data_IF_877866320703
#
_entry.id   IF_877866320703
#
_cell.length_a   1.000
_cell.length_b   1.000
_cell.length_c   1.000
_cell.angle_alpha   90.00
_cell.angle_beta   90.00
_cell.angle_gamma   90.00
#
_symmetry.space_group_name_H-M   'P 1'
#
loop_
_entity.id
_entity.type
_entity.pdbx_description
1 polymer ?
#
# COMPACT_ATOMS: atom_id res chain seq x y z
N UNK A 1 -32.97 -25.27 60.39
CA UNK A 1 -32.14 -23.53 60.11
C UNK A 1 -30.98 -23.82 58.86
N UNK A 2 -30.87 -22.78 57.67
CA UNK A 2 -30.74 -22.83 56.21
C UNK A 2 -29.03 -22.59 56.65
N UNK A 3 -28.28 -23.70 56.16
CA UNK A 3 -26.70 -23.86 55.50
C UNK A 3 -26.81 -22.86 54.26
N UNK A 4 -26.59 -21.75 53.64
CA UNK A 4 -26.53 -21.15 52.61
C UNK A 4 -24.70 -21.69 51.95
N UNK A 5 -25.26 -22.09 51.11
CA UNK A 5 -24.57 -22.57 49.57
C UNK A 5 -23.59 -21.20 49.34
N UNK A 6 -22.30 -20.66 49.52
CA UNK A 6 -21.90 -19.23 48.99
C UNK A 6 -20.97 -20.21 47.88
N UNK A 7 -21.79 -20.06 46.73
CA UNK A 7 -20.68 -20.49 45.73
C UNK A 7 -20.09 -18.76 45.10
N UNK A 8 -19.05 -18.99 45.25
CA UNK A 8 -18.16 -18.11 44.71
C UNK A 8 -17.87 -17.72 43.64
N UNK A 9 -18.39 -17.08 42.99
CA UNK A 9 -18.41 -17.00 41.21
C UNK A 9 -17.12 -15.99 41.69
N UNK A 10 -15.97 -16.42 41.17
CA UNK A 10 -14.63 -16.26 40.86
C UNK A 10 -14.61 -15.73 38.81
N UNK A 11 -15.65 -13.99 39.33
CA UNK A 11 -15.60 -13.69 38.02
C UNK A 11 -13.88 -13.07 37.38
N UNK A 12 -13.18 -13.92 36.57
CA UNK A 12 -12.09 -13.34 36.21
C UNK A 12 -12.47 -12.46 34.98
N UNK A 13 -12.06 -10.98 35.73
CA UNK A 13 -12.28 -9.89 34.25
C UNK A 13 -10.60 -10.38 33.71
N UNK A 14 -10.81 -11.06 32.46
CA UNK A 14 -10.18 -10.95 31.73
C UNK A 14 -9.95 -9.35 30.75
N UNK A 15 -8.86 -8.54 31.60
CA UNK A 15 -8.75 -7.15 31.01
C UNK A 15 -7.62 -7.62 29.62
N UNK A 16 -8.71 -7.92 28.37
CA UNK A 16 -8.14 -7.77 27.34
C UNK A 16 -7.57 -6.55 27.09
N UNK A 17 -5.94 -6.20 27.05
CA UNK A 17 -4.99 -5.26 26.69
C UNK A 17 -5.79 -4.59 25.47
N UNK A 18 -6.17 -3.52 25.04
CA UNK A 18 -6.89 -2.95 24.11
C UNK A 18 -5.78 -2.94 22.95
N UNK A 19 -5.61 -2.92 21.82
CA UNK A 19 -4.65 -2.62 21.10
C UNK A 19 -4.48 -1.26 20.74
N UNK A 20 -3.39 -0.48 20.09
CA UNK A 20 -3.24 0.67 19.97
C UNK A 20 -4.55 1.17 19.18
N UNK A 21 -4.81 0.95 18.02
CA UNK A 21 -5.96 1.08 16.82
C UNK A 21 -7.71 1.37 17.48
N UNK A 22 -7.30 0.02 18.61
CA UNK A 22 -8.86 -0.01 19.10
C UNK A 22 -9.29 0.94 19.77
N UNK A 23 -8.18 1.66 20.35
CA UNK A 23 -8.03 2.94 20.81
C UNK A 23 -7.93 4.11 20.31
N UNK A 24 -7.59 4.39 19.05
CA UNK A 24 -8.11 5.06 17.87
C UNK A 24 -9.62 5.08 17.77
N UNK A 25 -9.90 4.06 17.38
CA UNK A 25 -11.55 3.42 16.72
C UNK A 25 -12.76 4.02 17.50
N UNK A 26 -12.56 4.25 18.52
CA UNK A 26 -13.52 5.07 19.49
C UNK A 26 -13.82 6.61 19.26
N UNK A 27 -13.25 7.36 18.45
CA UNK A 27 -13.17 8.69 18.16
C UNK A 27 -12.89 8.59 16.17
N UNK A 28 -12.11 7.38 15.88
CA UNK A 28 -11.80 7.56 14.57
C UNK A 28 -12.42 6.25 13.67
N UNK A 29 -14.06 5.63 13.95
CA UNK A 29 -13.46 4.43 13.03
C UNK A 29 -13.88 4.31 11.75
N UNK A 30 -14.56 5.44 11.29
CA UNK A 30 -14.48 5.09 9.53
C UNK A 30 -12.59 4.58 9.00
N UNK A 31 -11.55 6.01 9.47
CA UNK A 31 -10.85 5.65 8.68
C UNK A 31 -9.51 4.49 9.71
N UNK A 32 -10.39 3.86 11.06
CA UNK A 32 -9.64 3.03 11.45
C UNK A 32 -10.20 1.37 10.86
N UNK A 33 -11.38 1.56 10.59
CA UNK A 33 -12.34 0.50 9.51
C UNK A 33 -11.23 0.52 8.18
N UNK A 34 -11.24 1.73 7.66
CA UNK A 34 -10.56 1.77 6.31
C UNK A 34 -8.91 0.72 6.50
N UNK A 35 -8.37 1.36 7.51
CA UNK A 35 -6.80 1.13 7.68
C UNK A 35 -7.23 -0.33 8.36
N UNK A 36 -7.95 -1.15 8.85
CA UNK A 36 -7.88 -2.49 9.53
C UNK A 36 -7.79 -3.72 7.98
N UNK A 37 -8.45 -2.96 6.96
CA UNK A 37 -8.85 -3.41 5.06
C UNK A 37 -7.77 -3.25 4.66
N UNK A 38 -6.45 -2.78 4.86
CA UNK A 38 -5.10 -2.04 4.25
C UNK A 38 -4.21 -2.95 4.51
N UNK A 39 -3.45 -2.97 3.08
CA UNK A 39 -1.45 -3.32 3.32
C UNK A 39 -1.08 -3.29 4.48
N UNK A 40 -0.86 -2.53 4.84
CA UNK A 40 -0.23 -1.32 6.25
C UNK A 40 -0.94 -2.28 7.09
N UNK A 41 -2.24 -2.19 7.66
CA UNK A 41 -1.63 -3.14 8.66
C UNK A 41 -2.15 -4.79 9.07
N UNK A 42 -2.05 -4.94 7.44
CA UNK A 42 -1.71 -6.47 7.14
C UNK A 42 -0.27 -6.48 6.74
N UNK A 43 0.75 -5.94 7.12
CA UNK A 43 2.34 -5.80 6.31
C UNK A 43 2.68 -7.42 7.03
N UNK A 44 2.09 -7.71 8.27
CA UNK A 44 3.29 -8.86 8.76
C UNK A 44 3.20 -9.99 7.65
N UNK A 45 3.69 -11.00 8.03
CA UNK A 45 3.81 -12.33 8.12
C UNK A 45 2.80 -12.82 9.02
N UNK A 46 1.82 -12.37 9.73
CA UNK A 46 0.79 -13.22 10.18
C UNK A 46 -0.36 -13.30 9.67
N UNK A 47 -0.46 -11.39 8.61
CA UNK A 47 -1.96 -11.44 8.40
C UNK A 47 -1.73 -11.50 6.67
N UNK A 48 -0.21 -11.51 6.17
CA UNK A 48 -0.42 -11.72 4.74
C UNK A 48 0.69 -13.21 4.19
N UNK A 49 -0.31 -14.02 3.70
CA UNK A 49 0.30 -15.01 3.00
C UNK A 49 1.49 -15.24 2.37
N UNK A 50 1.43 -14.01 1.27
CA UNK A 50 2.22 -14.29 0.25
C UNK A 50 3.62 -13.00 0.75
N UNK A 51 3.52 -12.26 1.94
CA UNK A 51 4.35 -11.92 2.58
C UNK A 51 5.65 -13.01 3.32
N UNK A 52 4.38 -13.94 3.79
CA UNK A 52 4.36 -15.28 4.83
C UNK A 52 5.49 -16.47 3.75
N UNK A 53 5.18 -16.37 2.50
CA UNK A 53 5.87 -17.08 2.01
C UNK A 53 7.15 -16.55 1.79
N UNK A 54 7.24 -15.65 1.74
CA UNK A 54 9.10 -14.67 0.95
C UNK A 54 9.70 -14.75 2.92
N UNK A 55 8.70 -14.74 3.63
CA UNK A 55 9.42 -15.07 5.22
C UNK A 55 9.91 -16.12 5.59
N UNK A 56 9.15 -17.27 5.01
CA UNK A 56 9.29 -18.56 5.50
C UNK A 56 10.41 -19.17 4.75
N UNK A 57 11.04 -18.54 4.01
CA UNK A 57 12.77 -18.87 2.72
C UNK A 57 13.62 -18.22 2.95
N UNK A 58 13.13 -16.97 4.14
CA UNK A 58 14.34 -15.45 4.27
C UNK A 58 15.32 -16.08 5.41
N UNK A 59 16.62 -16.11 4.93
CA UNK A 59 17.54 -16.47 5.76
C UNK A 59 17.88 -16.30 7.30
N UNK A 60 17.13 -14.82 7.64
CA UNK A 60 16.98 -14.54 8.85
C UNK A 60 16.02 -15.16 9.91
N UNK A 61 15.03 -15.75 9.33
CA UNK A 61 14.18 -16.47 10.22
C UNK A 61 14.70 -17.69 11.22
N UNK A 62 15.64 -17.90 10.60
CA UNK A 62 16.32 -19.24 11.76
C UNK A 62 17.33 -18.11 12.68
N UNK A 63 17.10 -17.08 13.26
CA UNK A 63 17.68 -16.20 13.78
C UNK A 63 16.97 -15.67 14.43
N UNK A 64 15.74 -16.32 14.38
CA UNK A 64 14.22 -15.79 15.24
C UNK A 64 14.18 -13.97 15.63
N UNK A 65 14.90 -13.35 14.84
CA UNK A 65 14.78 -11.65 14.28
C UNK A 65 14.21 -11.17 12.93
N UNK A 66 12.68 -10.66 12.86
CA UNK A 66 12.18 -10.75 11.86
C UNK A 66 12.91 -9.13 11.07
N UNK A 67 13.65 -9.43 10.48
CA UNK A 67 14.11 -8.56 9.57
C UNK A 67 13.79 -7.56 9.08
N UNK A 68 12.43 -7.82 8.98
CA UNK A 68 11.36 -6.98 7.89
C UNK A 68 11.07 -5.99 9.14
N UNK A 69 10.74 -6.14 9.95
CA UNK A 69 9.99 -5.70 11.02
C UNK A 69 10.35 -3.90 10.81
N UNK A 70 11.17 -3.31 10.06
CA UNK A 70 11.70 -1.77 10.11
C UNK A 70 10.32 -0.66 8.92
N UNK A 71 10.07 -1.60 8.25
CA UNK A 71 9.05 -1.39 7.61
C UNK A 71 7.20 -1.98 7.34
N UNK A 72 7.66 -3.15 8.09
CA UNK A 72 6.04 -4.25 8.01
C UNK A 72 5.85 -3.84 9.47
N UNK A 73 6.39 -3.76 10.81
CA UNK A 73 6.12 -3.51 12.23
C UNK A 73 7.03 -2.91 12.99
N UNK A 74 7.08 -1.44 12.29
CA UNK A 74 8.23 -0.45 12.96
C UNK A 74 7.96 -0.29 14.46
N UNK A 75 8.75 0.21 15.22
CA UNK A 75 9.01 -0.16 16.42
C UNK A 75 8.39 -0.83 17.36
N UNK A 76 8.06 -2.68 17.03
CA UNK A 76 7.32 -3.53 17.47
C UNK A 76 9.15 -3.99 18.46
N UNK A 77 8.88 -4.36 19.80
CA UNK A 77 9.79 -4.86 20.45
C UNK A 77 9.38 -6.39 20.68
N UNK A 78 8.26 -6.50 20.25
CA UNK A 78 8.12 -8.14 20.78
C UNK A 78 6.95 -9.10 19.77
N UNK A 79 6.83 -10.11 19.82
CA UNK A 79 6.50 -10.90 18.48
C UNK A 79 4.47 -10.51 18.85
N UNK A 80 3.97 -9.84 20.01
CA UNK A 80 2.92 -9.65 20.10
C UNK A 80 2.66 -7.66 19.43
N UNK A 81 3.34 -7.28 19.10
CA UNK A 81 3.83 -5.71 18.40
C UNK A 81 4.19 -6.03 17.12
N UNK A 82 4.39 -7.05 16.88
CA UNK A 82 4.43 -7.41 15.50
C UNK A 82 3.08 -7.93 14.79
N UNK A 83 2.56 -8.69 15.58
CA UNK A 83 1.40 -9.26 14.51
C UNK A 83 0.17 -8.07 14.99
N UNK A 84 0.76 -6.79 15.24
CA UNK A 84 -0.01 -5.29 15.17
C UNK A 84 0.27 -4.63 13.58
N UNK A 85 1.79 -5.11 12.92
CA UNK A 85 2.08 -4.66 11.79
C UNK A 85 2.11 -3.09 11.77
N UNK A 86 1.62 -2.28 11.05
CA UNK A 86 1.62 -1.05 10.94
C UNK A 86 0.30 -0.63 11.93
N UNK A 87 0.35 0.66 12.89
CA UNK A 87 -0.15 1.00 13.97
C UNK A 87 -1.01 2.69 13.20
N UNK A 88 -1.53 2.85 13.51
CA UNK A 88 -2.03 4.35 13.62
C UNK A 88 -0.66 5.35 13.90
N UNK A 89 -0.55 4.68 14.96
CA UNK A 89 0.53 5.80 15.86
C UNK A 89 1.94 5.94 15.29
N UNK A 90 2.39 5.05 14.60
CA UNK A 90 3.31 4.78 14.00
C UNK A 90 3.68 5.22 12.59
N UNK A 91 2.62 5.45 11.84
CA UNK A 91 2.30 6.45 10.54
C UNK A 91 2.47 7.82 11.39
N UNK A 92 1.85 8.43 12.27
CA UNK A 92 1.18 9.78 12.70
C UNK A 92 2.16 10.36 13.93
N UNK A 93 3.16 9.56 14.04
CA UNK A 93 4.37 9.90 15.11
C UNK A 93 5.57 10.02 13.87
N UNK A 94 5.33 9.85 12.95
CA UNK A 94 7.09 9.75 12.18
C UNK A 94 7.47 11.42 11.97
N UNK A 95 8.38 12.11 12.35
CA UNK A 95 8.58 13.43 12.50
C UNK A 95 9.81 13.59 11.64
N UNK A 96 10.40 12.97 10.84
CA UNK A 96 11.36 13.10 9.95
C UNK A 96 11.98 11.24 9.20
N UNK A 97 12.36 11.62 8.51
CA UNK A 97 13.18 10.54 7.62
C UNK A 97 15.01 10.90 7.41
N UNK A 98 15.33 9.94 7.69
CA UNK A 98 16.53 9.75 7.51
C UNK A 98 17.15 8.71 6.17
N UNK A 99 18.19 9.30 5.54
CA UNK A 99 18.53 8.60 4.31
C UNK A 99 19.71 7.38 4.63
N UNK A 100 19.51 6.82 3.91
CA UNK A 100 20.65 5.45 3.76
C UNK A 100 20.76 5.11 2.45
N UNK A 101 21.99 4.11 2.68
CA UNK A 101 21.75 3.93 1.40
C UNK A 101 21.55 2.57 1.26
N UNK A 102 21.28 1.24 2.42
CA UNK A 102 20.23 0.22 2.72
C UNK A 102 18.77 0.18 2.24
N UNK A 103 18.80 1.83 3.16
CA UNK A 103 16.60 1.91 3.14
C UNK A 103 16.85 2.95 4.19
N UNK A 104 15.83 4.18 3.20
CA UNK A 104 15.39 4.99 4.84
C UNK A 104 15.27 4.66 5.98
N UNK A 105 14.77 5.77 6.80
CA UNK A 105 14.60 5.47 8.06
C UNK A 105 13.41 6.53 9.05
N UNK A 106 12.58 6.28 9.35
CA UNK A 106 11.73 6.69 9.90
C UNK A 106 11.92 7.15 11.67
N UNK A 107 12.44 8.73 11.84
CA UNK A 107 12.13 9.64 12.85
C UNK A 107 10.71 9.39 13.73
N UNK A 108 10.78 9.23 14.67
CA UNK A 108 9.88 9.34 15.67
C UNK A 108 9.73 10.01 16.57
N UNK A 109 8.77 10.28 16.66
CA UNK A 109 8.36 11.50 18.13
C UNK A 109 8.45 10.87 18.64
N UNK A 110 9.09 11.45 20.24
CA UNK A 110 9.07 10.94 21.71
C UNK A 110 7.88 11.30 22.35
N UNK A 111 7.13 12.44 22.03
CA UNK A 111 6.28 13.25 22.43
C UNK A 111 5.01 12.37 23.03
N UNK A 112 4.84 12.27 23.63
CA UNK A 112 3.18 11.75 24.51
C UNK A 112 2.19 12.43 23.78
N UNK A 113 1.73 11.40 22.90
CA UNK A 113 0.08 11.90 22.24
C UNK A 113 0.53 12.55 21.44
N UNK A 114 1.10 13.37 20.97
CA UNK A 114 1.31 14.24 19.92
C UNK A 114 1.51 13.96 18.34
N UNK A 115 0.56 13.90 17.68
CA UNK A 115 0.28 13.51 16.55
C UNK A 115 0.28 13.94 15.38
N UNK A 116 0.96 13.76 14.53
CA UNK A 116 1.11 14.98 13.22
C UNK A 116 0.21 14.57 11.85
N UNK A 117 -0.21 15.43 11.53
CA UNK A 117 -1.24 15.50 10.75
C UNK A 117 -1.31 16.28 9.34
N UNK A 118 -2.20 16.17 8.28
CA UNK A 118 -2.29 17.53 7.24
C UNK A 118 -3.70 17.93 6.96
N UNK A 119 -3.74 19.69 7.26
CA UNK A 119 -5.17 20.09 7.10
C UNK A 119 -4.88 21.48 5.86
N UNK A 120 -5.26 21.51 5.15
CA UNK A 120 -4.70 22.94 4.31
C UNK A 120 -5.40 24.00 4.80
N UNK A 121 -4.65 25.05 5.23
CA UNK A 121 -4.99 26.32 6.06
C UNK A 121 -4.82 25.89 7.65
N UNK A 122 -4.15 25.15 7.74
CA UNK A 122 -3.88 25.04 9.26
C UNK A 122 -2.24 24.51 9.61
N UNK A 123 -1.31 24.93 8.62
CA UNK A 123 0.25 24.41 8.25
C UNK A 123 0.67 25.45 9.73
N UNK A 124 0.38 25.62 10.38
CA UNK A 124 0.57 26.82 11.41
C UNK A 124 0.36 26.80 12.69
N UNK A 125 -0.70 25.55 12.67
CA UNK A 125 -1.14 24.99 14.29
C UNK A 125 -1.16 23.97 14.83
N UNK A 126 -0.86 24.34 16.21
CA UNK A 126 -0.69 22.73 17.31
C UNK A 126 -2.09 23.09 17.82
N UNK A 127 -2.55 21.55 17.62
CA UNK A 127 -4.00 21.68 18.94
C UNK A 127 -3.45 21.05 19.93
N UNK A 128 -3.55 21.30 21.10
CA UNK A 128 -3.16 21.03 22.13
C UNK A 128 -4.58 20.34 22.69
N UNK A 129 -4.04 19.12 23.64
CA UNK A 129 -5.46 18.39 24.40
C UNK A 129 -4.73 19.13 25.76
N UNK A 130 -5.85 19.62 26.76
CA UNK A 130 -6.28 20.11 27.69
C UNK A 130 -7.16 19.79 28.54
N UNK A 131 -6.82 19.04 29.59
CA UNK A 131 -8.39 19.02 30.76
C UNK A 131 -8.21 19.80 31.50
N UNK A 132 -9.14 20.87 31.18
CA UNK A 132 -9.47 21.53 32.91
C UNK A 132 -10.15 21.10 33.43
N UNK A 133 -9.85 21.81 34.97
CA UNK A 133 -10.95 21.19 35.75
C UNK A 133 -11.24 21.94 36.81
N UNK A 134 -12.48 22.47 36.91
CA UNK A 134 -12.72 23.43 37.89
C UNK A 134 -13.44 22.46 39.25
N UNK A 135 -13.71 23.43 39.82
CA UNK A 135 -14.29 23.32 41.69
C UNK A 135 -13.86 21.78 42.15
N UNK A 136 -12.75 22.07 42.38
CA UNK A 136 -11.88 20.91 43.25
C UNK A 136 -11.78 19.40 42.46
N UNK A 137 -12.13 19.45 40.93
CA UNK A 137 -11.66 18.22 40.29
C UNK A 137 -13.13 17.41 40.21
N UNK A 138 -14.22 18.17 40.72
CA UNK A 138 -15.53 17.69 40.26
C UNK A 138 -15.91 18.21 38.73
N UNK A 139 -15.52 18.93 38.11
CA UNK A 139 -15.95 19.09 37.03
C UNK A 139 -14.50 19.41 36.15
N UNK A 140 -14.86 18.73 34.84
CA UNK A 140 -13.47 18.29 33.88
C UNK A 140 -14.10 18.86 32.56
N UNK A 141 -13.87 19.99 32.19
CA UNK A 141 -13.60 19.76 30.81
C UNK A 141 -12.60 19.68 29.96
N UNK A 142 -12.69 19.06 28.61
CA UNK A 142 -11.60 19.36 27.94
C UNK A 142 -11.54 20.54 26.67
N UNK A 143 -10.58 20.90 26.82
CA UNK A 143 -10.08 22.21 25.43
C UNK A 143 -9.37 22.02 24.74
N UNK A 144 -9.51 21.59 23.32
CA UNK A 144 -8.68 21.18 22.24
C UNK A 144 -9.40 19.91 21.38
N UNK A 145 -8.02 19.24 21.40
CA UNK A 145 -8.51 17.91 21.10
C UNK A 145 -8.77 16.47 22.28
N UNK A 146 -9.62 15.89 22.17
CA UNK A 146 -10.45 15.69 23.52
C UNK A 146 -9.24 14.57 23.73
N UNK A 147 -8.37 13.98 23.30
CA UNK A 147 -7.63 12.93 23.78
C UNK A 147 -5.94 12.93 23.67
N UNK A 148 -5.51 13.65 22.67
CA UNK A 148 -4.53 13.94 22.43
C UNK A 148 -4.02 14.99 20.88
N UNK A 149 -2.53 15.88 21.56
CA UNK A 149 -2.18 16.79 20.74
C UNK A 149 -2.60 16.44 18.80
N UNK A 150 -2.49 17.58 18.11
CA UNK A 150 -2.16 17.23 16.71
C UNK A 150 -1.18 18.34 16.64
N UNK A 151 -0.43 17.91 15.83
CA UNK A 151 0.88 19.09 15.12
C UNK A 151 0.46 19.27 13.76
N UNK A 152 -0.23 20.54 12.98
CA UNK A 152 -0.20 20.17 11.65
C UNK A 152 1.00 21.27 10.64
N UNK A 153 2.13 21.61 12.08
CA UNK A 153 3.36 21.83 11.47
C UNK A 153 4.34 21.25 10.66
N UNK A 154 4.39 20.16 10.36
CA UNK A 154 5.05 18.88 9.70
C UNK A 154 4.35 18.78 8.45
N UNK A 155 5.40 19.56 7.42
CA UNK A 155 5.54 19.69 5.98
C UNK A 155 4.88 17.98 5.01
N UNK A 156 6.29 17.43 6.04
CA UNK A 156 6.15 16.08 5.47
C UNK A 156 4.67 15.37 5.35
N UNK A 157 3.49 15.71 6.05
CA UNK A 157 2.12 15.13 5.79
C UNK A 157 1.83 15.81 4.90
N UNK A 158 2.21 16.70 4.09
CA UNK A 158 1.86 17.68 3.29
C UNK A 158 2.20 17.21 1.84
N UNK A 159 3.24 16.55 1.54
CA UNK A 159 4.01 16.60 0.57
C UNK A 159 4.50 14.91 0.60
N UNK A 160 3.80 14.03 1.42
CA UNK A 160 4.19 12.60 1.31
C UNK A 160 5.69 12.17 1.57
N UNK A 161 6.76 12.63 2.08
CA UNK A 161 7.63 12.44 2.58
C UNK A 161 7.41 11.63 3.50
N UNK A 162 6.86 11.72 4.61
CA UNK A 162 6.78 10.67 5.26
C UNK A 162 6.53 9.08 4.54
N UNK A 163 5.99 8.79 4.08
CA UNK A 163 6.32 7.61 3.06
C UNK A 163 7.90 6.81 3.37
N UNK A 164 8.65 8.29 2.71
CA UNK A 164 9.92 7.90 2.28
C UNK A 164 10.56 6.79 2.97
N UNK A 165 10.19 6.71 4.39
CA UNK A 165 10.97 5.98 5.41
C UNK A 165 10.88 4.02 4.92
N UNK A 166 9.98 3.75 4.56
CA UNK A 166 9.44 2.35 4.07
C UNK A 166 9.33 2.21 2.42
N UNK A 167 8.96 3.56 1.47
CA UNK A 167 8.95 3.25 -0.26
C UNK A 167 10.13 3.82 -0.81
N UNK A 168 10.98 4.37 0.28
CA UNK A 168 12.24 4.57 -0.90
C UNK A 168 12.80 3.72 -1.85
N UNK A 169 13.48 2.67 -1.18
CA UNK A 169 14.43 1.62 -1.83
C UNK A 169 14.82 0.99 -0.65
N UNK A 170 14.89 -0.13 -0.55
CA UNK A 170 15.42 -1.49 -0.15
C UNK A 170 17.21 -2.47 -1.06
N UNK A 171 17.82 -1.91 -0.22
CA UNK A 171 19.19 -2.47 -0.76
C UNK A 171 19.33 -4.12 -0.46
N UNK A 172 19.85 -5.05 -0.82
CA UNK A 172 20.28 -6.26 0.06
C UNK A 172 21.28 -6.28 0.39
N UNK A 173 22.01 -7.24 0.96
CA UNK A 173 23.76 -7.59 1.25
C UNK A 173 24.89 -6.95 0.25
N UNK A 174 24.08 -7.47 -0.83
CA UNK A 174 25.22 -7.27 -2.30
C UNK A 174 24.80 -5.74 -2.64
N UNK A 175 24.74 -5.08 -1.37
CA UNK A 175 23.87 -3.64 -2.23
C UNK A 175 23.01 -3.36 -3.34
N UNK A 176 22.14 -4.45 -3.88
CA UNK A 176 21.28 -4.48 -5.31
C UNK A 176 20.46 -3.97 -4.54
N UNK A 177 19.82 -2.84 -4.86
CA UNK A 177 18.48 -2.38 -5.13
C UNK A 177 17.30 -3.33 -5.58
N UNK A 178 16.86 -3.84 -4.48
CA UNK A 178 15.72 -4.59 -4.67
C UNK A 178 14.83 -3.85 -5.07
N UNK A 179 14.27 -2.63 -4.88
CA UNK A 179 13.16 -2.44 -5.28
C UNK A 179 13.52 -0.51 -4.72
N UNK A 180 12.75 0.13 -5.93
CA UNK A 180 13.10 1.91 -5.59
C UNK A 180 12.30 2.71 -6.10
N UNK A 181 11.56 3.36 -5.55
CA UNK A 181 10.17 4.77 -6.03
C UNK A 181 10.31 5.55 -6.42
N UNK A 182 12.10 6.10 -5.95
CA UNK A 182 12.59 7.28 -6.15
C UNK A 182 11.82 8.67 -4.89
N UNK A 183 12.84 9.76 -4.82
CA UNK A 183 12.40 10.38 -4.39
C UNK A 183 11.60 12.12 -4.99
N UNK A 184 11.47 11.93 -6.27
CA UNK A 184 10.23 13.11 -7.12
C UNK A 184 9.09 13.08 -6.62
N UNK A 185 8.43 11.90 -6.60
CA UNK A 185 6.89 11.54 -5.98
C UNK A 185 7.02 11.77 -4.85
N UNK A 186 7.58 12.20 -3.89
CA UNK A 186 7.91 12.71 -2.57
C UNK A 186 7.96 14.06 -1.99
N UNK A 187 7.98 15.03 -3.20
CA UNK A 187 8.44 16.59 -3.09
C UNK A 187 7.35 17.62 -3.33
N UNK A 188 6.13 16.89 -4.10
CA UNK A 188 5.14 18.04 -4.24
C UNK A 188 3.93 17.88 -3.24
N UNK A 189 3.02 19.10 -3.15
CA UNK A 189 1.98 19.21 -2.41
C UNK A 189 0.80 18.43 -3.27
N UNK A 190 0.69 18.80 -4.42
CA UNK A 190 -0.64 19.11 -5.24
C UNK A 190 -0.46 17.37 -5.73
N UNK A 191 0.63 16.62 -5.80
CA UNK A 191 0.37 15.50 -6.78
C UNK A 191 1.76 14.85 -6.04
N UNK A 192 0.92 13.86 -5.07
CA UNK A 192 2.24 12.98 -4.34
C UNK A 192 1.37 11.83 -4.22
N UNK A 193 2.27 10.66 -3.23
CA UNK A 193 1.63 9.47 -2.11
C UNK A 193 0.75 9.84 -2.16
N UNK A 194 0.04 10.68 -0.95
CA UNK A 194 -1.02 10.78 -0.45
C UNK A 194 -2.38 11.48 -1.52
N UNK A 195 -2.39 12.01 -2.22
CA UNK A 195 -3.55 12.70 -3.17
C UNK A 195 -3.99 11.28 -4.03
N UNK A 196 -2.58 10.56 -4.32
CA UNK A 196 -3.32 9.30 -5.24
C UNK A 196 -3.48 8.08 -4.30
N UNK A 197 -3.22 7.73 -3.44
CA UNK A 197 -3.28 6.82 -2.92
C UNK A 197 -4.37 6.52 -1.62
N UNK A 198 -3.80 7.91 -0.77
CA UNK A 198 -5.30 8.32 -0.04
C UNK A 198 -6.30 9.44 -0.43
N UNK A 199 -7.14 9.09 -1.75
CA UNK A 199 -8.04 10.45 -1.89
C UNK A 199 -8.75 10.59 -0.83
N UNK A 200 -9.54 12.15 -1.43
CA UNK A 200 -10.51 12.26 -0.40
C UNK A 200 -11.58 11.16 -1.17
N UNK A 201 -11.86 10.78 -0.04
CA UNK A 201 -13.54 10.14 0.00
C UNK A 201 -14.54 10.61 0.81
N UNK A 202 -16.34 10.49 0.53
CA UNK A 202 -17.18 10.70 1.20
C UNK A 202 -17.09 10.33 3.25
N UNK A 203 -17.81 10.89 3.99
CA UNK A 203 -17.65 10.37 4.72
C UNK A 203 -16.69 11.45 6.08
N UNK A 204 -16.63 11.40 7.36
CA UNK A 204 -15.93 11.66 8.59
C UNK A 204 -15.25 11.14 8.95
N UNK A 205 -13.52 11.64 9.65
CA UNK A 205 -12.24 11.12 9.70
C UNK A 205 -12.92 10.78 11.09
N UNK A 206 -14.05 11.61 11.37
CA UNK A 206 -13.94 11.55 13.34
C UNK A 206 -15.67 11.70 13.69
N UNK A 207 -16.01 11.11 14.79
CA UNK A 207 -17.04 11.22 15.73
C UNK A 207 -17.67 12.43 16.62
N UNK A 208 -15.75 13.71 16.17
CA UNK A 208 -15.94 14.52 16.92
C UNK A 208 -16.24 15.92 15.71
N UNK A 209 -15.45 16.20 15.21
CA UNK A 209 -15.36 17.09 14.05
C UNK A 209 -16.38 16.69 12.63
N UNK A 210 -16.97 16.41 12.41
CA UNK A 210 -17.76 16.06 11.01
C UNK A 210 -17.53 16.92 10.08
N UNK A 211 -17.09 16.45 9.42
CA UNK A 211 -16.60 16.88 7.94
C UNK A 211 -17.22 15.90 6.57
N UNK A 212 -17.67 16.53 5.53
CA UNK A 212 -18.04 15.71 4.14
C UNK A 212 -17.28 14.74 3.70
N UNK A 213 -15.87 15.47 3.56
CA UNK A 213 -14.78 14.43 3.37
C UNK A 213 -13.70 14.19 3.95
N UNK A 214 -13.08 12.65 4.46
CA UNK A 214 -11.68 12.49 4.71
C UNK A 214 -10.89 11.97 3.57
N UNK A 215 -9.71 11.93 3.98
CA UNK A 215 -8.38 11.20 3.16
C UNK A 215 -8.93 9.70 3.30
N UNK A 216 -9.25 8.64 2.57
CA UNK A 216 -8.92 7.49 2.34
C UNK A 216 -7.75 6.95 3.55
N UNK A 217 -7.98 5.96 4.43
CA UNK A 217 -6.59 5.29 4.93
C UNK A 217 -6.49 3.91 4.58
N UNK A 218 -7.17 3.51 4.12
CA UNK A 218 -7.30 1.84 3.21
C UNK A 218 -6.54 1.48 2.36
N UNK A 219 -5.52 3.11 1.54
CA UNK A 219 -4.46 2.96 1.11
C UNK A 219 -4.30 1.94 -0.55
N UNK A 220 -5.14 3.18 -1.47
CA UNK A 220 -5.42 2.16 -2.88
C UNK A 220 -4.01 2.01 -3.24
N UNK A 221 -4.06 0.62 -3.92
CA UNK A 221 -3.23 -0.03 -4.72
C UNK A 221 -3.41 -1.47 -5.26
N UNK A 222 -2.42 -2.49 -5.23
CA UNK A 222 -2.67 -3.56 -6.07
C UNK A 222 -3.75 -4.68 -5.32
N UNK A 223 -3.63 -4.27 -3.96
CA UNK A 223 -4.51 -5.19 -2.93
C UNK A 223 -6.00 -4.27 -2.45
N UNK A 224 -6.04 -3.24 -2.57
CA UNK A 224 -7.29 -2.79 -2.75
C UNK A 224 -7.49 -1.62 -2.89
N UNK A 225 -8.65 -1.41 -3.64
CA UNK A 225 -9.21 -0.19 -4.63
C UNK A 225 -8.29 -0.15 -5.38
N UNK A 226 -8.07 -0.83 -6.59
CA UNK A 226 -7.15 -0.33 -7.75
C UNK A 226 -7.78 0.12 -8.69
N UNK A 227 -9.17 0.20 -8.59
CA UNK A 227 -9.99 0.72 -9.63
C UNK A 227 -9.88 2.56 -9.41
N UNK A 228 -9.36 3.11 -8.10
CA UNK A 228 -9.26 4.00 -7.50
C UNK A 228 -7.81 4.70 -8.63
N UNK A 229 -7.10 3.92 -9.04
CA UNK A 229 -5.76 4.07 -9.90
C UNK A 229 -5.58 4.12 -11.10
N UNK A 230 -6.94 3.22 -11.56
CA UNK A 230 -7.16 3.20 -12.82
C UNK A 230 -7.20 4.51 -13.82
N UNK A 231 -7.54 5.25 -13.43
CA UNK A 231 -7.50 6.23 -13.70
C UNK A 231 -6.26 7.25 -14.50
N UNK A 232 -5.15 6.75 -13.71
CA UNK A 232 -3.76 7.28 -14.06
C UNK A 232 -2.98 6.40 -15.26
N UNK A 233 -3.79 5.45 -15.89
CA UNK A 233 -3.36 4.52 -16.94
C UNK A 233 -3.84 4.98 -17.96
N UNK A 234 -3.28 4.88 -18.85
CA UNK A 234 -4.16 5.24 -20.82
C UNK A 234 -4.00 4.25 -21.14
N UNK A 235 -5.35 3.94 -22.34
CA UNK A 235 -5.31 2.96 -23.48
C UNK A 235 -5.66 3.43 -24.64
N UNK A 236 -4.45 3.67 -25.74
CA UNK A 236 -4.99 3.91 -26.73
C UNK A 236 -4.97 3.39 -28.39
N UNK A 237 -5.84 3.57 -29.05
CA UNK A 237 -5.28 2.46 -30.29
C UNK A 237 -5.11 3.37 -31.23
N UNK A 238 -3.94 2.95 -31.93
CA UNK A 238 -3.26 3.80 -33.23
C UNK A 238 -3.20 2.71 -34.41
N UNK A 239 -3.89 2.93 -35.27
CA UNK A 239 -4.07 2.00 -36.90
C UNK A 239 -2.46 2.50 -37.84
N UNK A 240 -2.43 1.33 -38.13
CA UNK A 240 -1.08 1.75 -39.00
C UNK A 240 -1.32 0.82 -40.54
N UNK A 241 -0.69 0.80 -41.48
CA UNK A 241 -1.11 0.15 -43.02
C UNK A 241 -1.25 -1.41 -42.66
N UNK A 242 -0.11 -1.85 -41.76
CA UNK A 242 0.08 -3.58 -41.89
C UNK A 242 -0.39 -4.06 -40.33
N UNK A 243 -1.10 -3.45 -39.60
CA UNK A 243 -1.62 -3.70 -38.49
C UNK A 243 -1.90 -2.87 -37.27
N UNK A 244 -1.80 -2.56 -35.92
CA UNK A 244 -1.97 -1.37 -34.88
C UNK A 244 -1.10 -1.65 -33.65
N UNK A 245 -1.19 -0.10 -33.18
CA UNK A 245 -0.25 -0.15 -31.69
C UNK A 245 -1.69 -0.06 -30.91
N UNK A 246 -1.38 -0.90 -29.87
CA UNK A 246 -1.79 -0.48 -28.41
C UNK A 246 -1.33 0.18 -27.52
N UNK A 247 -1.49 1.69 -27.37
CA UNK A 247 -0.48 2.84 -26.91
C UNK A 247 -1.22 2.30 -25.29
N UNK A 248 0.11 2.10 -23.98
CA UNK A 248 -0.12 2.25 -22.67
C UNK A 248 0.67 3.30 -22.35
N UNK A 249 -0.19 4.08 -21.38
CA UNK A 249 0.38 5.26 -20.81
C UNK A 249 0.40 5.14 -19.31
N UNK A 250 1.45 5.35 -18.64
CA UNK A 250 1.74 5.23 -17.10
C UNK A 250 1.89 7.05 -16.77
N UNK A 251 1.16 7.41 -16.40
CA UNK A 251 1.25 8.23 -15.64
C UNK A 251 1.76 8.95 -14.72
N UNK A 252 1.83 7.67 -13.30
CA UNK A 252 2.55 7.95 -12.40
C UNK A 252 3.93 8.47 -12.05
N UNK A 253 4.04 8.64 -11.32
CA UNK A 253 5.79 9.28 -11.64
C UNK A 253 7.10 8.30 -11.13
N UNK A 254 6.45 7.41 -10.79
CA UNK A 254 6.87 5.73 -10.71
C UNK A 254 6.29 4.96 -11.39
N UNK A 255 7.58 3.51 -11.46
CA UNK A 255 6.89 2.29 -12.19
C UNK A 255 5.47 1.47 -11.91
N UNK A 256 5.34 1.53 -12.43
CA UNK A 256 3.35 0.54 -12.70
C UNK A 256 3.02 -0.41 -11.52
N UNK A 257 4.37 -1.32 -11.35
CA UNK A 257 4.26 -2.18 -10.12
C UNK A 257 5.71 -2.14 -9.83
N UNK A 258 5.96 -1.88 -8.16
CA UNK A 258 7.73 -1.91 -8.15
C UNK A 258 7.79 -2.70 -7.30
N UNK A 259 7.15 -3.86 -7.08
CA UNK A 259 7.23 -5.19 -5.96
C UNK A 259 7.80 -6.46 -7.42
N UNK A 260 8.89 -6.98 -7.69
CA UNK A 260 9.62 -7.81 -8.47
C UNK A 260 8.40 -9.06 -8.13
N UNK A 261 8.02 -9.55 -7.27
CA UNK A 261 6.97 -10.78 -7.53
C UNK A 261 5.98 -9.97 -8.50
N UNK A 262 5.58 -8.98 -9.04
CA UNK A 262 4.29 -8.25 -9.51
C UNK A 262 4.53 -8.93 -10.74
N UNK A 263 3.93 -9.29 -12.22
CA UNK A 263 3.46 -9.34 -13.18
C UNK A 263 2.08 -8.49 -13.78
N UNK A 264 2.63 -7.53 -14.62
CA UNK A 264 1.12 -6.76 -15.31
C UNK A 264 0.92 -7.60 -16.85
N UNK A 265 0.01 -7.91 -17.15
CA UNK A 265 -0.20 -8.60 -18.32
C UNK A 265 -1.11 -7.24 -19.09
N UNK A 266 -1.03 -7.25 -20.92
CA UNK A 266 -2.17 -6.83 -21.56
C UNK A 266 -2.66 -7.50 -22.31
N UNK A 267 -3.57 -7.80 -22.47
CA UNK A 267 -3.92 -9.16 -23.45
C UNK A 267 -4.79 -8.10 -24.32
N UNK A 268 -4.84 -8.10 -25.46
CA UNK A 268 -5.83 -8.19 -26.42
C UNK A 268 -6.50 -8.92 -27.60
N UNK A 269 -7.73 -8.65 -27.58
CA UNK A 269 -8.74 -9.55 -28.62
C UNK A 269 -9.23 -8.85 -29.31
N UNK A 270 -9.46 -9.40 -30.44
CA UNK A 270 -10.26 -8.82 -31.87
C UNK A 270 -11.42 -9.72 -31.94
N UNK A 271 -12.73 -8.73 -32.00
CA UNK A 271 -14.11 -9.64 -32.17
C UNK A 271 -14.51 -9.09 -33.35
N UNK A 272 -14.69 -9.91 -34.25
CA UNK A 272 -15.55 -9.99 -35.87
C UNK A 272 -16.36 -10.01 -35.84
N UNK A 273 -17.40 -10.16 -36.46
CA UNK A 273 -18.94 -10.23 -36.78
C UNK A 273 -19.48 -12.04 -36.45
N UNK A 274 -18.10 -12.45 -37.03
CA UNK A 274 -18.05 -14.15 -37.11
C UNK A 274 -17.14 -14.99 -36.23
N UNK A 275 -16.15 -14.38 -35.61
CA UNK A 275 -15.31 -14.75 -34.53
C UNK A 275 -15.02 -14.08 -33.75
N UNK A 276 -14.21 -14.43 -32.58
CA UNK A 276 -13.07 -13.39 -31.90
C UNK A 276 -11.52 -14.42 -31.85
N UNK A 277 -10.34 -13.48 -32.10
CA UNK A 277 -9.58 -13.44 -31.52
C UNK A 277 -8.73 -13.37 -30.82
N UNK A 278 -7.69 -14.15 -29.52
CA UNK A 278 -7.30 -13.31 -28.67
C UNK A 278 -5.55 -13.55 -29.57
N UNK A 279 -4.76 -12.08 -29.20
CA UNK A 279 -3.33 -11.86 -29.53
C UNK A 279 -2.79 -12.51 -28.49
N UNK A 280 -1.46 -12.35 -29.19
CA UNK A 280 0.15 -12.54 -28.21
C UNK A 280 -0.56 -11.56 -26.70
N UNK A 281 0.13 -11.65 -25.81
CA UNK A 281 0.13 -11.31 -24.47
C UNK A 281 1.38 -10.76 -24.13
N UNK A 282 1.30 -9.43 -24.08
CA UNK A 282 2.46 -8.57 -23.61
C UNK A 282 2.78 -8.35 -22.14
N UNK A 283 3.69 -8.68 -21.80
CA UNK A 283 4.04 -8.92 -20.08
C UNK A 283 5.32 -8.03 -20.15
N UNK A 284 4.29 -6.88 -18.70
CA UNK A 284 5.60 -6.28 -18.31
C UNK A 284 5.85 -6.72 -16.60
N UNK A 285 6.83 -7.07 -16.73
CA UNK A 285 7.55 -7.41 -15.80
C UNK A 285 9.23 -7.07 -15.19
N UNK A 286 9.12 -6.94 -14.04
CA UNK A 286 11.03 -6.78 -13.90
C UNK A 286 11.11 -7.96 -13.08
N UNK A 287 12.08 -8.36 -13.36
CA UNK A 287 12.72 -9.76 -12.63
C UNK A 287 14.14 -9.55 -12.57
N UNK A 288 14.62 -9.76 -10.81
CA UNK A 288 15.70 -9.59 -10.50
C UNK A 288 16.08 -11.33 -10.01
N UNK A 289 17.31 -11.55 -10.43
CA UNK A 289 18.38 -12.64 -10.08
C UNK A 289 20.23 -12.05 -9.97
N UNK A 290 20.56 -13.30 -10.43
CA UNK A 290 21.68 -13.71 -10.09
C UNK A 290 22.23 -14.17 -11.49
N UNK A 291 23.33 -14.43 -11.81
CA UNK A 291 24.07 -15.31 -12.75
C UNK A 291 23.63 -16.22 -13.29
N UNK A 292 23.10 -16.90 -12.60
CA UNK A 292 22.06 -18.10 -12.83
C UNK A 292 20.70 -17.87 -13.09
N UNK A 293 20.72 -16.88 -12.94
CA UNK A 293 19.18 -16.16 -14.02
C UNK A 293 18.11 -15.77 -12.34
N UNK A 294 16.78 -15.83 -12.52
CA UNK A 294 16.30 -15.60 -11.77
C UNK A 294 15.98 -16.22 -10.25
N UNK A 295 15.98 -15.21 -8.73
CA UNK A 295 16.34 -15.53 -8.15
C UNK A 295 15.64 -14.59 -6.56
N UNK A 296 15.88 -15.44 -5.17
CA UNK A 296 15.30 -14.67 -4.33
C UNK A 296 15.94 -13.69 -4.16
N UNK A 297 15.00 -12.45 -4.03
CA UNK A 297 15.71 -10.74 -3.28
C UNK A 297 17.29 -10.82 -2.51
N UNK A 298 17.46 -12.02 -1.45
CA UNK A 298 18.66 -12.01 -1.07
C UNK A 298 19.65 -12.46 -1.49
N UNK A 299 19.83 -12.78 -2.54
CA UNK A 299 20.43 -13.97 -3.65
C UNK A 299 21.13 -12.91 -4.54
N UNK A 300 19.73 -12.06 -5.10
CA UNK A 300 20.18 -11.26 -6.16
C UNK A 300 21.23 -9.98 -6.34
N UNK A 301 21.50 -10.09 -7.65
CA UNK A 301 22.60 -8.99 -7.62
C UNK A 301 22.61 -7.82 -8.96
N UNK A 302 21.79 -8.17 -10.31
CA UNK A 302 20.98 -8.15 -11.22
C UNK A 302 19.86 -7.98 -11.79
N UNK A 303 19.57 -7.59 -12.38
CA UNK A 303 17.97 -7.15 -13.34
C UNK A 303 18.04 -8.19 -14.12
N UNK A 304 17.77 -8.81 -14.56
CA UNK A 304 17.82 -10.16 -15.50
C UNK A 304 16.91 -9.92 -16.36
N UNK A 305 15.62 -9.18 -16.41
CA UNK A 305 14.43 -8.71 -17.31
C UNK A 305 13.67 -7.30 -16.79
N UNK A 306 13.78 -6.58 -17.57
CA UNK A 306 12.88 -5.31 -17.05
C UNK A 306 12.12 -4.93 -18.24
N UNK A 307 10.86 -5.27 -18.30
CA UNK A 307 9.60 -5.04 -19.11
C UNK A 307 8.46 -3.75 -18.72
N UNK A 308 9.08 -3.60 -17.28
CA UNK A 308 7.60 -2.80 -16.42
C UNK A 308 8.32 -1.78 -17.50
N UNK A 309 6.72 -1.14 -17.41
CA UNK A 309 6.44 0.54 -17.59
C UNK A 309 6.85 1.61 -17.02
N UNK A 310 7.51 2.07 -16.98
CA UNK A 310 8.30 3.03 -16.28
C UNK A 310 7.42 4.49 -16.31
N UNK A 311 7.80 5.14 -15.17
CA UNK A 311 6.93 5.98 -14.61
C UNK A 311 7.01 7.21 -15.48
N UNK A 312 5.73 7.96 -15.91
CA UNK A 312 5.57 8.79 -17.28
C UNK A 312 5.88 8.10 -18.49
N UNK A 313 5.67 7.21 -18.64
CA UNK A 313 6.30 6.55 -19.72
C UNK A 313 4.76 6.38 -20.47
N UNK A 314 4.91 6.44 -22.17
CA UNK A 314 3.87 5.99 -23.08
C UNK A 314 4.55 5.18 -24.02
N UNK A 315 3.97 3.74 -23.88
CA UNK A 315 4.07 2.54 -24.73
C UNK A 315 3.99 2.13 -25.76
N UNK A 316 4.26 1.81 -27.00
CA UNK A 316 3.24 0.78 -27.94
C UNK A 316 4.07 -0.66 -28.44
N UNK A 317 2.51 -1.03 -28.25
CA UNK A 317 2.76 -2.47 -28.21
C UNK A 317 2.25 -2.84 -29.49
N UNK A 318 3.02 -3.09 -30.75
CA UNK A 318 2.60 -3.46 -32.35
C UNK A 318 1.74 -5.03 -32.02
N UNK A 319 0.90 -4.80 -32.91
CA UNK A 319 -0.27 -6.18 -33.46
C UNK A 319 0.19 -5.95 -35.17
N UNK A 320 0.47 -7.40 -35.53
CA UNK A 320 0.52 -7.41 -37.29
C UNK A 320 -0.83 -7.11 -38.09
N UNK A 321 -1.79 -7.91 -36.71
CA UNK A 321 -3.04 -8.15 -37.50
C UNK A 321 -3.59 -6.71 -38.05
N UNK A 322 -4.24 -7.01 -39.62
CA UNK A 322 -5.10 -5.63 -39.81
C UNK A 322 -6.47 -5.74 -39.75
N UNK A 323 -6.79 -4.86 -38.88
CA UNK A 323 -8.24 -4.51 -38.48
C UNK A 323 -9.41 -4.51 -39.73
N UNK A 324 -10.34 -5.06 -39.61
CA UNK A 324 -11.61 -4.53 -40.86
C UNK A 324 -12.34 -3.61 -40.12
N UNK A 325 -13.22 -2.61 -41.09
CA UNK A 325 -13.84 -1.94 -40.61
C UNK A 325 -15.28 -2.55 -39.81
N UNK A 326 -15.53 -1.93 -38.52
CA UNK A 326 -16.54 -2.45 -37.86
C UNK A 326 -15.93 -3.92 -36.78
N UNK A 327 -14.37 -3.99 -36.93
CA UNK A 327 -14.09 -5.35 -35.66
C UNK A 327 -13.99 -4.21 -34.65
N UNK A 328 -13.79 -4.95 -33.44
CA UNK A 328 -14.02 -4.39 -32.11
C UNK A 328 -12.67 -5.33 -31.48
N UNK A 329 -11.89 -4.25 -30.94
CA UNK A 329 -10.98 -4.59 -30.51
C UNK A 329 -10.76 -4.30 -28.61
N UNK A 330 -10.69 -5.40 -28.06
CA UNK A 330 -11.08 -5.44 -26.80
C UNK A 330 -9.62 -5.17 -25.82
N UNK A 331 -9.35 -4.60 -24.92
CA UNK A 331 -7.92 -4.39 -24.64
C UNK A 331 -8.15 -4.62 -22.86
N UNK A 332 -6.86 -5.45 -22.47
CA UNK A 332 -7.72 -5.74 -21.03
C UNK A 332 -5.95 -5.54 -20.38
N UNK A 333 -5.91 -4.44 -19.56
CA UNK A 333 -4.34 -4.55 -18.97
C UNK A 333 -4.71 -5.26 -16.95
N UNK A 334 -4.06 -5.78 -16.92
CA UNK A 334 -4.28 -6.47 -15.51
C UNK A 334 -3.02 -7.13 -15.38
N UNK A 335 -3.19 -7.25 -13.86
CA UNK A 335 -1.97 -7.89 -12.90
C UNK A 335 -1.98 -9.19 -12.12
N UNK A 336 -1.10 -9.99 -11.52
CA UNK A 336 -1.26 -10.91 -10.60
C UNK A 336 -0.44 -9.88 -9.42
N UNK A 337 -0.39 -10.80 -8.34
CA UNK A 337 0.38 -10.19 -7.30
C UNK A 337 1.55 -10.92 -7.12
N UNK A 338 1.28 -12.50 -7.29
CA UNK A 338 2.42 -12.80 -7.60
C UNK A 338 2.54 -13.54 -8.65
N UNK A 339 4.11 -13.29 -9.22
CA UNK A 339 4.46 -14.10 -10.74
C UNK A 339 4.05 -15.72 -10.64
N UNK A 340 3.02 -15.67 -11.88
CA UNK A 340 2.81 -17.58 -11.90
C UNK A 340 3.89 -18.45 -11.69
N UNK A 341 5.44 -17.91 -12.47
CA UNK A 341 6.28 -18.84 -12.21
C UNK A 341 6.48 -19.24 -11.13
N UNK A 342 6.64 -18.18 -10.03
CA UNK A 342 7.31 -18.10 -8.58
C UNK A 342 6.13 -19.46 -7.89
N UNK A 343 5.06 -19.14 -8.11
CA UNK A 343 3.97 -20.10 -7.00
C UNK A 343 4.50 -21.11 -6.28
N UNK A 344 5.06 -22.20 -7.64
CA UNK A 344 5.54 -23.62 -6.33
C UNK A 344 6.39 -23.25 -5.95
N UNK A 345 7.45 -22.38 -6.08
CA UNK A 345 8.98 -22.45 -5.57
C UNK A 345 8.40 -21.45 -3.93
N UNK A 346 7.80 -20.66 -3.92
CA UNK A 346 7.25 -20.03 -2.68
C UNK A 346 5.99 -20.60 -2.04
N UNK A 347 5.64 -22.15 -2.67
CA UNK A 347 4.47 -22.68 -1.82
C UNK A 347 3.37 -22.10 -2.03
N UNK A 348 2.65 -21.55 -2.82
CA UNK A 348 1.56 -20.32 -3.18
C UNK A 348 0.62 -21.73 -4.10
N UNK A 349 0.66 -22.30 -4.17
CA UNK A 349 0.23 -22.97 -5.52
C UNK A 349 -1.48 -23.23 -4.86
N UNK A 350 -2.33 -23.06 -5.26
CA UNK A 350 -4.14 -23.22 -4.81
C UNK A 350 -4.31 -21.92 -3.85
N UNK A 351 -3.49 -20.61 -3.82
CA UNK A 351 -3.84 -19.47 -3.29
C UNK A 351 -4.40 -18.60 -3.71
N UNK A 352 -5.67 -18.90 -3.83
CA UNK A 352 -6.61 -17.67 -4.54
C UNK A 352 -6.09 -16.54 -4.86
N UNK A 353 -5.61 -15.61 -3.88
CA UNK A 353 -4.85 -14.10 -3.83
C UNK A 353 -3.89 -14.12 -5.04
N UNK A 354 -3.09 -15.18 -4.63
CA UNK A 354 -1.68 -15.59 -5.93
C UNK A 354 -1.88 -15.47 -6.87
N UNK A 355 -2.70 -16.50 -7.00
CA UNK A 355 -3.45 -16.95 -8.63
C UNK A 355 -3.96 -16.33 -9.10
N UNK A 356 -4.87 -14.96 -8.88
CA UNK A 356 -6.01 -14.16 -8.98
C UNK A 356 -4.94 -13.22 -10.53
N UNK A 357 -5.75 -13.07 -11.67
CA UNK A 357 -5.49 -12.46 -12.42
C UNK A 357 -6.84 -11.20 -11.78
N UNK A 358 -6.32 -9.89 -11.61
CA UNK A 358 -6.95 -8.31 -11.50
C UNK A 358 -6.99 -7.49 -12.52
N UNK A 359 -8.01 -7.48 -13.17
CA UNK A 359 -8.01 -6.39 -13.90
C UNK A 359 -7.96 -4.94 -13.42
N UNK A 360 -6.87 -3.73 -14.10
CA UNK A 360 -7.05 -2.70 -13.12
C UNK A 360 -7.37 -2.00 -14.12
N UNK A 361 -7.30 -2.07 -15.94
CA UNK A 361 -8.30 -0.82 -16.93
C UNK A 361 -8.79 -2.29 -18.28
N UNK A 362 -9.51 -1.75 -18.66
CA UNK A 362 -9.94 -2.26 -19.79
C UNK A 362 -11.17 -1.62 -20.34
N UNK A 363 -10.44 -1.13 -21.90
CA UNK A 363 -11.14 -0.50 -22.86
C UNK A 363 -11.54 -1.17 -24.06
N UNK A 364 -12.45 -0.59 -24.84
CA UNK A 364 -12.79 -1.19 -26.57
C UNK A 364 -12.75 -0.40 -27.20
N UNK A 365 -12.07 -0.01 -28.39
CA UNK A 365 -12.06 0.36 -30.08
C UNK A 365 -12.73 -0.43 -30.77
N UNK A 366 -13.88 0.56 -31.38
CA UNK A 366 -13.99 -0.13 -33.03
C UNK A 366 -13.21 0.38 -34.40
N UNK A 367 -12.57 -0.43 -34.81
CA UNK A 367 -12.04 -0.02 -35.82
C UNK A 367 -13.13 0.65 -37.05
N UNK A 368 -12.74 1.81 -37.14
CA UNK A 368 -13.51 2.91 -38.47
C UNK A 368 -13.21 2.40 -39.92
#
# INVERSE_FOLDING_TARGET
MKKILLLAITLSSLLFAQTENETCKKCHPDIVNEFEGSMHRNATYYDDEIHKAVWDMHPSRDSGKYSCAECHAPNAKDEKEVAQGITCVSCHTIKDVEEHAGANKNVYSKDKKTFYSAEAGRENEKVIYKQESSWLGMNKTTVGSPYHDIDYTNEKYYNGQMCMGCHSHRQNSSEFMICETGKDGAQNKEENCITCHMPKVEGTATTIRQSQKHAYHGFAGAHKKPELLSQYVEIELGKKSNGFDVFVTNKAPHDLMLHPLRVTELRVKIISEKESKSLQTFTFVKVIGNESGPSMPWLANQVVVDTMLKGNEKRAIPYTEVLKKGDKVEVELGYYLVNPKALKKLNLEGNKKAEKFTVLKQKSFIAE
#
